data_IF_969641042504
#
_entry.id   IF_969641042504
#
_cell.length_a   1.000
_cell.length_b   1.000
_cell.length_c   1.000
_cell.angle_alpha   90.00
_cell.angle_beta   90.00
_cell.angle_gamma   90.00
#
_symmetry.space_group_name_H-M   'P 1'
#
loop_
_entity.id
_entity.type
_entity.pdbx_description
1 polymer ?
#
# COMPACT_ATOMS: atom_id res chain seq x y z
N UNK A 1 112.55 -59.32 -11.62
CA UNK A 1 112.22 -60.05 -10.60
C UNK A 1 110.96 -60.64 -9.87
N UNK A 2 110.50 -61.40 -10.35
CA UNK A 2 110.17 -62.76 -10.12
C UNK A 2 109.44 -62.79 -8.78
N UNK A 3 108.16 -63.16 -8.85
CA UNK A 3 107.44 -63.92 -7.88
C UNK A 3 106.01 -64.01 -7.98
N UNK A 4 105.55 -64.79 -9.25
CA UNK A 4 104.76 -66.20 -8.59
C UNK A 4 103.01 -66.06 -8.60
N UNK A 5 102.57 -65.67 -8.87
CA UNK A 5 100.95 -66.67 -8.89
C UNK A 5 100.93 -67.59 -8.42
N UNK A 6 99.79 -67.92 -7.19
CA UNK A 6 99.57 -69.05 -6.73
C UNK A 6 97.79 -68.92 -6.87
N UNK A 7 97.31 -70.03 -7.48
CA UNK A 7 95.70 -69.90 -7.83
C UNK A 7 94.77 -70.29 -6.55
N UNK A 8 94.10 -69.63 -6.60
CA UNK A 8 93.17 -70.18 -5.49
C UNK A 8 91.79 -70.72 -5.76
N UNK A 9 92.09 -71.84 -5.53
CA UNK A 9 91.15 -73.19 -5.54
C UNK A 9 89.87 -73.00 -4.95
N UNK A 10 89.04 -72.22 -5.63
CA UNK A 10 87.83 -71.95 -5.35
C UNK A 10 86.72 -72.89 -4.84
N UNK A 11 87.08 -74.22 -5.53
CA UNK A 11 86.16 -75.57 -5.47
C UNK A 11 85.96 -76.15 -3.91
N UNK A 12 86.90 -75.76 -3.21
CA UNK A 12 87.41 -76.86 -1.94
C UNK A 12 86.10 -75.47 -0.71
N UNK A 13 86.48 -74.34 -1.09
CA UNK A 13 85.30 -73.41 -0.21
C UNK A 13 83.76 -73.31 -0.12
N UNK A 14 83.67 -74.08 -1.63
CA UNK A 14 82.35 -74.61 -2.37
C UNK A 14 81.79 -75.56 -1.71
N UNK A 15 82.54 -76.10 -1.65
CA UNK A 15 82.39 -77.90 -0.73
C UNK A 15 82.12 -78.21 0.47
N UNK A 16 82.55 -77.02 1.16
CA UNK A 16 82.89 -76.64 2.70
C UNK A 16 81.39 -75.75 3.07
N UNK A 17 80.74 -74.75 2.06
CA UNK A 17 79.84 -74.04 2.63
C UNK A 17 78.52 -75.30 2.17
N UNK A 18 78.56 -76.49 1.01
CA UNK A 18 77.24 -76.67 1.19
C UNK A 18 77.52 -78.33 1.58
N UNK A 19 78.09 -78.53 2.74
CA UNK A 19 78.32 -79.20 3.89
C UNK A 19 77.63 -78.70 5.10
N UNK A 20 77.80 -77.61 5.19
CA UNK A 20 76.92 -76.57 6.46
C UNK A 20 75.50 -76.64 6.39
N UNK A 21 74.93 -76.59 4.94
CA UNK A 21 73.64 -76.49 4.48
C UNK A 21 73.02 -78.26 4.75
N UNK A 22 73.44 -78.94 5.05
CA UNK A 22 72.84 -80.29 5.94
C UNK A 22 72.68 -80.80 7.06
N UNK A 23 73.31 -79.27 8.25
CA UNK A 23 72.48 -79.87 9.12
C UNK A 23 71.56 -78.78 10.02
N UNK A 24 70.67 -77.91 8.92
CA UNK A 24 69.13 -77.37 9.14
C UNK A 24 68.09 -78.54 9.15
N UNK A 25 68.00 -79.79 9.51
CA UNK A 25 67.05 -80.41 9.56
C UNK A 25 65.89 -80.25 10.86
N UNK A 26 65.62 -79.01 10.98
CA UNK A 26 64.88 -78.52 11.91
C UNK A 26 63.69 -79.96 12.15
N UNK A 27 63.49 -80.32 13.76
CA UNK A 27 62.94 -81.07 14.50
C UNK A 27 61.79 -81.11 13.77
N UNK A 28 60.76 -82.82 13.51
CA UNK A 28 59.49 -82.37 13.29
C UNK A 28 58.51 -81.66 13.84
N UNK A 29 58.22 -80.03 13.59
CA UNK A 29 57.00 -79.92 13.70
C UNK A 29 56.01 -80.73 14.12
N UNK A 30 55.65 -80.42 15.96
CA UNK A 30 54.54 -81.16 16.16
C UNK A 30 53.57 -81.27 15.17
N UNK A 31 53.14 -82.68 14.78
CA UNK A 31 51.45 -82.20 13.87
C UNK A 31 50.34 -81.58 14.76
N UNK A 32 50.40 -81.49 16.02
CA UNK A 32 49.14 -80.44 16.67
C UNK A 32 49.53 -78.78 16.22
N UNK A 33 50.66 -78.50 16.24
CA UNK A 33 51.16 -77.73 16.14
C UNK A 33 51.22 -76.86 14.45
N UNK A 34 51.24 -77.73 13.64
CA UNK A 34 50.81 -77.49 12.07
C UNK A 34 49.46 -77.66 12.25
N UNK A 35 48.42 -78.41 12.27
CA UNK A 35 47.27 -78.03 12.71
C UNK A 35 46.91 -77.15 13.07
N UNK A 36 47.54 -76.45 14.11
CA UNK A 36 46.65 -75.18 14.81
C UNK A 36 47.35 -74.30 13.98
N UNK A 37 48.50 -74.01 13.69
CA UNK A 37 49.24 -73.33 12.56
C UNK A 37 48.04 -73.14 11.51
N UNK A 38 47.77 -74.05 10.30
CA UNK A 38 46.63 -74.16 9.64
C UNK A 38 45.36 -73.50 9.97
N UNK A 39 44.81 -74.06 11.02
CA UNK A 39 43.82 -73.29 11.58
C UNK A 39 43.71 -71.92 11.76
N UNK A 40 44.83 -71.68 12.39
CA UNK A 40 44.96 -70.19 12.54
C UNK A 40 44.92 -69.57 11.12
N UNK A 41 45.79 -70.08 10.49
CA UNK A 41 46.05 -69.25 9.10
C UNK A 41 44.41 -69.28 7.94
N UNK A 42 44.00 -70.47 8.02
CA UNK A 42 42.27 -70.40 7.64
C UNK A 42 41.76 -69.49 8.28
N UNK A 43 41.55 -69.35 9.54
CA UNK A 43 40.93 -68.24 10.71
C UNK A 43 41.10 -67.33 10.01
N UNK A 44 42.25 -66.68 9.92
CA UNK A 44 42.65 -65.21 9.55
C UNK A 44 42.25 -64.75 7.91
N UNK A 45 42.55 -66.01 7.46
CA UNK A 45 42.34 -65.57 5.82
C UNK A 45 40.62 -65.77 5.72
N UNK A 46 39.74 -66.62 6.58
CA UNK A 46 38.04 -66.46 6.87
C UNK A 46 37.86 -64.97 6.60
N UNK A 47 39.01 -64.46 8.22
CA UNK A 47 38.65 -62.91 8.59
C UNK A 47 38.71 -62.02 7.80
N UNK A 48 40.04 -62.13 6.95
CA UNK A 48 40.43 -61.30 5.91
C UNK A 48 39.33 -61.30 5.03
N UNK A 49 39.07 -62.22 4.09
CA UNK A 49 38.00 -62.24 3.44
C UNK A 49 36.45 -62.25 3.84
N UNK A 50 35.66 -62.30 4.63
CA UNK A 50 35.35 -61.50 5.72
C UNK A 50 35.63 -60.32 5.42
N UNK A 51 36.45 -59.94 6.21
CA UNK A 51 36.47 -58.43 5.81
C UNK A 51 36.97 -57.54 4.74
N UNK A 52 37.14 -58.16 3.87
CA UNK A 52 36.99 -57.52 1.90
C UNK A 52 36.11 -58.04 1.81
N UNK A 53 35.00 -58.67 1.87
CA UNK A 53 33.59 -58.76 1.15
C UNK A 53 32.56 -57.65 2.26
N UNK A 54 32.67 -57.58 2.99
CA UNK A 54 31.98 -56.80 4.15
C UNK A 54 32.57 -55.31 4.69
N UNK A 55 33.30 -54.89 4.18
CA UNK A 55 33.59 -53.51 4.19
C UNK A 55 33.05 -52.85 2.37
N UNK A 56 33.26 -53.32 1.56
CA UNK A 56 32.53 -53.26 0.36
C UNK A 56 30.96 -52.70 0.58
N UNK A 57 30.37 -54.18 0.70
CA UNK A 57 28.91 -54.25 0.81
C UNK A 57 28.52 -53.32 1.93
N UNK A 58 29.27 -53.06 3.39
CA UNK A 58 28.95 -51.83 3.91
C UNK A 58 28.47 -50.62 3.38
N UNK A 59 29.87 -50.50 2.58
CA UNK A 59 29.71 -49.19 1.64
C UNK A 59 28.84 -48.64 0.44
N UNK A 60 28.69 -49.84 0.01
CA UNK A 60 27.64 -49.69 -0.89
C UNK A 60 25.80 -50.14 -0.32
N UNK A 61 26.19 -50.47 0.90
CA UNK A 61 24.60 -50.51 1.40
C UNK A 61 24.42 -48.52 1.85
N UNK A 62 25.01 -48.53 2.40
CA UNK A 62 25.60 -46.72 3.11
C UNK A 62 25.31 -45.83 2.09
N UNK A 63 26.42 -45.99 0.90
CA UNK A 63 26.30 -45.49 -0.26
C UNK A 63 24.81 -44.95 -0.81
N UNK A 64 23.89 -46.12 -1.08
CA UNK A 64 22.92 -45.94 -1.46
C UNK A 64 21.67 -45.45 -0.86
N UNK A 65 21.54 -45.56 0.71
CA UNK A 65 20.94 -44.98 2.00
C UNK A 65 21.27 -43.92 2.43
N UNK A 66 22.45 -43.52 1.95
CA UNK A 66 23.12 -41.83 2.75
C UNK A 66 22.23 -41.12 2.01
N UNK A 67 21.66 -40.03 2.97
CA UNK A 67 20.70 -38.48 2.73
C UNK A 67 22.06 -38.01 1.88
N UNK A 68 21.46 -37.08 0.61
CA UNK A 68 21.92 -36.41 -0.17
C UNK A 68 21.21 -34.76 0.33
N UNK A 69 22.32 -34.27 0.06
CA UNK A 69 22.03 -32.48 0.21
C UNK A 69 20.75 -31.98 -0.32
N UNK A 70 20.04 -31.31 -0.09
CA UNK A 70 18.71 -30.42 -0.34
C UNK A 70 19.60 -30.11 -2.02
N UNK A 71 18.81 -29.46 -3.07
CA UNK A 71 18.75 -28.83 -4.05
C UNK A 71 19.73 -27.30 -3.79
N UNK A 72 20.56 -27.04 -4.46
CA UNK A 72 20.88 -25.25 -4.30
C UNK A 72 20.13 -24.40 -4.97
N UNK A 73 19.53 -23.59 -4.38
CA UNK A 73 18.76 -22.58 -4.67
C UNK A 73 19.32 -21.71 -5.16
N UNK A 74 19.15 -21.16 -6.48
CA UNK A 74 19.40 -20.31 -6.97
C UNK A 74 18.23 -18.38 -7.58
N UNK A 75 18.53 -17.73 -7.05
CA UNK A 75 17.48 -17.02 -7.16
C UNK A 75 17.82 -15.52 -8.30
N UNK A 76 17.47 -15.36 -9.37
CA UNK A 76 17.56 -14.43 -10.48
C UNK A 76 16.43 -13.68 -10.75
N UNK A 77 15.31 -13.30 -10.06
CA UNK A 77 14.10 -12.93 -10.04
C UNK A 77 14.33 -11.45 -10.52
N UNK A 78 13.69 -10.70 -12.02
CA UNK A 78 13.75 -9.83 -12.42
C UNK A 78 13.29 -8.47 -11.61
N UNK A 79 14.04 -7.25 -11.75
CA UNK A 79 13.91 -6.06 -10.79
C UNK A 79 12.12 -6.16 -10.74
N UNK A 80 11.97 -5.32 -9.88
CA UNK A 80 10.03 -4.89 -9.52
C UNK A 80 10.24 -3.67 -10.21
N UNK A 81 8.91 -3.78 -11.11
CA UNK A 81 8.46 -2.33 -11.49
C UNK A 81 8.20 -1.31 -10.53
N UNK A 82 8.78 -0.12 -10.65
CA UNK A 82 7.84 1.02 -9.77
C UNK A 82 6.83 1.82 -10.36
N UNK A 83 5.95 2.45 -9.75
CA UNK A 83 5.04 3.27 -9.98
C UNK A 83 5.59 4.78 -10.51
N UNK A 84 4.91 5.35 -11.73
CA UNK A 84 5.55 6.70 -12.29
C UNK A 84 5.23 7.73 -10.94
N UNK A 85 6.67 8.42 -10.23
CA UNK A 85 6.37 9.50 -9.74
C UNK A 85 5.39 10.85 -9.91
N UNK A 86 4.24 10.97 -8.73
CA UNK A 86 3.60 11.76 -8.57
C UNK A 86 3.73 13.42 -8.95
N UNK A 87 3.12 13.80 -10.31
CA UNK A 87 2.92 15.14 -10.52
C UNK A 87 2.02 16.19 -10.22
N UNK A 88 1.88 16.81 -9.23
CA UNK A 88 1.12 18.04 -8.83
C UNK A 88 0.77 18.74 -9.61
N UNK A 89 -0.52 19.17 -10.42
CA UNK A 89 -1.10 20.34 -11.07
C UNK A 89 -0.46 21.68 -10.23
N UNK A 90 0.28 22.69 -10.72
CA UNK A 90 -0.03 24.43 -10.65
C UNK A 90 -0.83 25.19 -10.51
N UNK A 91 -1.26 25.05 -9.51
CA UNK A 91 -2.91 26.41 -9.52
C UNK A 91 -2.62 27.67 -9.78
N UNK A 92 -3.58 27.77 -10.51
CA UNK A 92 -3.90 29.38 -11.22
C UNK A 92 -3.97 30.24 -10.27
N UNK A 93 -4.96 30.13 -9.43
CA UNK A 93 -5.50 30.94 -8.20
C UNK A 93 -4.64 31.32 -6.86
N UNK A 94 -5.61 32.58 -6.35
CA UNK A 94 -4.88 33.53 -5.41
C UNK A 94 -4.17 32.38 -4.30
N UNK A 95 -4.98 31.01 -4.25
CA UNK A 95 -4.74 30.41 -2.67
C UNK A 95 -5.28 28.88 -3.05
N UNK A 96 -4.96 27.98 -2.66
CA UNK A 96 -5.71 26.30 -2.79
C UNK A 96 -4.75 25.50 -1.58
N UNK A 97 -5.78 24.49 -1.02
CA UNK A 97 -5.46 23.75 -0.08
C UNK A 97 -6.37 22.45 -0.12
N UNK A 98 -5.67 21.74 -0.13
CA UNK A 98 -6.22 19.85 -0.29
C UNK A 98 -6.03 19.23 1.20
N UNK A 99 -7.00 18.54 1.58
CA UNK A 99 -6.94 17.32 3.00
C UNK A 99 -7.24 16.08 1.96
N UNK A 100 -6.68 15.19 2.70
CA UNK A 100 -7.35 13.16 1.85
C UNK A 100 -7.52 12.87 2.81
N UNK A 101 -7.98 12.34 3.44
CA UNK A 101 -8.58 11.73 4.52
C UNK A 101 -9.04 10.42 4.11
N UNK A 102 -7.69 8.96 4.75
CA UNK A 102 -7.81 7.94 4.45
C UNK A 102 -7.15 7.50 3.47
N UNK A 103 -5.48 8.73 3.66
CA UNK A 103 -4.35 8.21 2.66
C UNK A 103 -3.46 8.75 3.46
N UNK A 104 -3.07 8.75 4.68
CA UNK A 104 -2.15 9.03 5.74
C UNK A 104 -0.95 7.84 5.82
N UNK A 105 -1.55 6.81 5.49
CA UNK A 105 -0.51 5.50 5.41
C UNK A 105 0.23 5.78 3.72
N UNK A 106 0.08 6.27 2.81
CA UNK A 106 0.19 6.26 1.60
C UNK A 106 1.23 8.07 1.35
N UNK A 107 0.34 8.76 2.08
CA UNK A 107 0.75 9.99 1.84
C UNK A 107 1.74 10.79 2.77
N UNK A 108 1.70 9.65 4.08
CA UNK A 108 2.76 10.46 5.13
C UNK A 108 0.99 10.99 6.54
N UNK A 109 1.10 10.94 7.73
CA UNK A 109 0.17 11.79 8.82
C UNK A 109 -0.09 12.65 8.32
N UNK A 110 0.20 13.72 7.37
CA UNK A 110 -0.46 15.19 7.40
C UNK A 110 -1.84 15.29 6.41
N UNK A 111 -1.86 13.85 5.40
CA UNK A 111 -2.90 13.63 4.75
C UNK A 111 -3.93 14.50 4.81
N UNK A 112 -4.89 13.92 6.40
CA UNK A 112 -5.62 14.29 6.65
C UNK A 112 -5.81 15.29 7.22
N UNK A 113 -4.62 16.09 7.72
CA UNK A 113 -4.79 17.53 7.87
C UNK A 113 -4.58 18.81 6.59
N UNK A 114 -3.99 19.13 6.35
CA UNK A 114 -3.74 19.92 5.15
C UNK A 114 -2.54 18.83 4.45
N UNK A 115 -2.66 18.68 3.31
CA UNK A 115 -1.75 17.63 2.37
C UNK A 115 -0.95 18.61 1.53
N UNK A 116 -1.67 19.18 1.06
CA UNK A 116 -1.03 20.55 0.30
C UNK A 116 -1.73 21.93 0.27
N UNK A 117 -0.92 23.03 0.39
CA UNK A 117 -1.35 24.29 0.26
C UNK A 117 -0.48 25.24 -0.71
N UNK A 118 -1.29 25.52 -1.72
CA UNK A 118 -0.76 26.82 -2.55
C UNK A 118 -0.65 28.22 -2.74
N UNK A 119 0.11 29.69 -3.05
CA UNK A 119 -0.52 30.78 -3.09
C UNK A 119 -0.23 31.28 -1.89
N UNK A 120 -1.04 32.51 -1.16
CA UNK A 120 -1.17 32.88 0.07
C UNK A 120 -1.88 32.28 0.80
N UNK A 121 -1.06 32.29 2.36
CA UNK A 121 -1.76 31.79 3.58
C UNK A 121 -2.70 32.74 4.02
N UNK A 122 -2.47 34.20 3.70
CA UNK A 122 -3.33 35.29 4.17
C UNK A 122 -4.60 34.94 4.02
N UNK A 123 -5.41 35.62 4.74
CA UNK A 123 -7.32 35.78 4.81
C UNK A 123 -7.22 36.52 3.53
N UNK A 124 -8.10 35.64 2.50
CA UNK A 124 -8.83 35.88 1.78
C UNK A 124 -10.55 36.25 1.01
N UNK A 125 -11.39 37.06 0.54
CA UNK A 125 -12.45 36.95 -0.04
C UNK A 125 -13.26 35.77 0.04
N UNK A 126 -14.12 35.58 0.75
CA UNK A 126 -14.58 34.16 0.54
C UNK A 126 -15.94 33.95 -0.10
N UNK A 127 -16.12 35.34 -0.19
CA UNK A 127 -17.86 35.26 -0.76
C UNK A 127 -19.08 34.19 -0.48
N UNK A 128 -19.67 34.11 -1.20
CA UNK A 128 -21.27 33.44 -0.58
C UNK A 128 -20.61 31.80 -0.08
N UNK A 129 -18.97 31.81 0.30
CA UNK A 129 -18.62 30.61 0.74
C UNK A 129 -19.36 30.40 2.40
N UNK A 130 -19.29 31.91 2.85
CA UNK A 130 -19.53 32.57 4.26
C UNK A 130 -21.48 31.66 4.61
N UNK A 131 -22.37 31.65 3.67
CA UNK A 131 -23.59 30.64 3.50
C UNK A 131 -23.34 29.70 4.42
N UNK A 132 -22.22 28.65 3.87
CA UNK A 132 -21.82 27.58 4.58
C UNK A 132 -21.32 28.08 6.35
N UNK A 133 -20.54 28.86 6.99
CA UNK A 133 -20.97 29.23 7.82
C UNK A 133 -22.20 29.60 8.76
N UNK A 134 -22.83 30.29 7.87
CA UNK A 134 -24.09 30.89 8.83
C UNK A 134 -25.27 29.81 8.94
N UNK A 135 -24.97 28.41 8.29
CA UNK A 135 -25.54 27.47 8.18
C UNK A 135 -25.19 26.38 9.25
N UNK A 136 -23.71 26.42 9.55
CA UNK A 136 -22.87 25.64 10.74
C UNK A 136 -23.00 26.45 11.92
N UNK A 137 -23.35 27.71 11.93
CA UNK A 137 -23.72 28.63 13.15
C UNK A 137 -25.60 28.28 13.16
N UNK A 138 -26.04 28.31 12.64
CA UNK A 138 -27.63 28.36 12.95
C UNK A 138 -27.94 26.79 13.35
N UNK A 139 -27.15 26.25 12.48
CA UNK A 139 -27.35 24.38 13.35
C UNK A 139 -26.81 24.14 14.45
N UNK A 140 -25.60 24.69 15.02
CA UNK A 140 -25.30 24.76 16.62
C UNK A 140 -26.09 25.00 17.50
N UNK A 141 -26.93 26.79 17.07
CA UNK A 141 -28.24 27.34 18.11
C UNK A 141 -29.20 26.34 17.75
N UNK A 142 -29.61 25.84 16.78
CA UNK A 142 -30.73 25.04 16.22
C UNK A 142 -30.42 23.76 15.79
N UNK A 143 -30.23 22.55 16.29
CA UNK A 143 -29.71 21.76 15.80
C UNK A 143 -30.28 20.86 15.26
N UNK A 144 -30.57 19.82 13.90
CA UNK A 144 -31.28 19.01 13.36
C UNK A 144 -30.97 17.50 13.74
N UNK A 145 -31.59 17.11 14.09
CA UNK A 145 -31.29 15.32 14.99
C UNK A 145 -31.07 14.29 13.71
N UNK A 146 -31.63 14.69 12.55
CA UNK A 146 -30.83 13.64 11.48
C UNK A 146 -31.15 14.34 10.08
N UNK A 147 -30.26 13.71 9.30
CA UNK A 147 -30.58 14.27 7.52
C UNK A 147 -32.02 14.52 6.82
N UNK A 148 -32.75 13.64 7.77
CA UNK A 148 -34.59 14.02 7.78
C UNK A 148 -35.27 14.50 8.66
N UNK A 149 -34.64 15.31 9.87
CA UNK A 149 -35.04 16.02 10.52
C UNK A 149 -35.51 17.74 9.66
N UNK A 150 -36.89 18.01 9.26
CA UNK A 150 -37.22 19.17 8.83
C UNK A 150 -36.72 20.80 10.11
N UNK A 151 -36.82 20.20 11.39
CA UNK A 151 -36.67 21.09 12.25
C UNK A 151 -37.87 22.03 12.19
N UNK A 152 -37.52 23.15 13.38
CA UNK A 152 -38.72 23.99 12.77
C UNK A 152 -39.33 24.92 11.81
N UNK A 153 -40.55 25.08 11.65
CA UNK A 153 -41.09 25.64 10.91
C UNK A 153 -40.62 27.42 10.91
N UNK A 154 -40.68 27.37 9.67
CA UNK A 154 -40.21 29.36 9.85
C UNK A 154 -40.72 29.64 8.61
N UNK A 155 -42.04 31.36 9.29
CA UNK A 155 -42.52 31.79 8.37
C UNK A 155 -42.60 33.17 8.07
N UNK A 156 -42.28 33.18 6.77
CA UNK A 156 -41.41 34.72 6.38
C UNK A 156 -42.21 36.12 6.45
N UNK A 157 -41.82 36.98 7.11
CA UNK A 157 -42.93 37.66 7.03
C UNK A 157 -42.93 38.87 5.80
N UNK A 158 -43.18 40.42 5.65
CA UNK A 158 -43.00 41.30 4.73
C UNK A 158 -41.90 41.75 5.07
N UNK A 159 -41.37 41.96 6.10
CA UNK A 159 -39.76 42.60 6.40
C UNK A 159 -38.66 41.60 5.47
N UNK A 160 -39.52 40.15 6.15
CA UNK A 160 -37.98 38.93 4.66
C UNK A 160 -38.61 39.32 3.51
N UNK A 161 -39.74 39.47 2.95
CA UNK A 161 -39.72 39.48 1.39
C UNK A 161 -38.95 40.91 1.12
N UNK A 162 -38.99 42.18 1.91
CA UNK A 162 -38.21 43.36 1.37
C UNK A 162 -36.60 43.08 1.10
N UNK A 163 -36.29 41.53 1.49
CA UNK A 163 -34.50 41.73 1.41
C UNK A 163 -34.69 40.89 0.05
N UNK A 164 -35.16 40.72 -0.56
CA UNK A 164 -35.68 40.41 -2.15
C UNK A 164 -35.41 41.79 -2.68
N UNK A 165 -35.73 42.09 -2.95
CA UNK A 165 -35.55 43.78 -3.69
C UNK A 165 -34.07 44.34 -3.06
N UNK A 166 -34.01 43.67 -1.35
CA UNK A 166 -32.48 44.59 -1.31
C UNK A 166 -31.12 43.87 -2.19
N UNK A 167 -31.24 42.83 -2.02
CA UNK A 167 -30.20 41.76 -2.13
C UNK A 167 -30.54 42.09 -3.89
N UNK A 168 -31.45 41.91 -4.59
CA UNK A 168 -31.63 42.17 -5.91
C UNK A 168 -30.96 43.53 -6.50
N UNK A 169 -31.12 44.43 -5.93
CA UNK A 169 -30.63 45.87 -6.33
C UNK A 169 -29.01 45.92 -5.94
N UNK A 170 -28.29 44.98 -5.40
CA UNK A 170 -27.23 44.29 -4.87
C UNK A 170 -26.41 43.60 -6.33
N UNK A 171 -27.14 42.99 -7.07
CA UNK A 171 -26.80 41.92 -7.99
C UNK A 171 -26.49 40.98 -6.87
N UNK A 172 -27.16 40.52 -5.94
CA UNK A 172 -26.91 39.19 -5.08
C UNK A 172 -27.78 38.24 -5.71
N UNK A 173 -27.14 37.05 -5.82
CA UNK A 173 -27.97 35.92 -5.54
C UNK A 173 -29.24 35.80 -4.66
N UNK A 174 -30.49 36.06 -5.51
CA UNK A 174 -31.74 35.43 -4.57
C UNK A 174 -32.59 34.41 -4.40
N UNK A 175 -33.68 34.06 -4.17
CA UNK A 175 -34.60 33.55 -4.30
C UNK A 175 -36.13 33.74 -4.03
N UNK A 176 -37.48 33.68 -4.96
CA UNK A 176 -38.63 34.16 -4.12
C UNK A 176 -38.77 33.71 -2.90
N UNK A 177 -39.60 34.94 -1.85
CA UNK A 177 -39.89 34.68 -0.61
C UNK A 177 -40.47 35.52 -0.25
N UNK A 178 -41.93 34.68 -0.72
CA UNK A 178 -43.44 35.35 -0.74
C UNK A 178 -43.97 35.92 1.39
N UNK A 179 -44.54 37.30 1.37
CA UNK A 179 -44.81 37.20 2.86
C UNK A 179 -46.12 36.00 3.45
N UNK A 180 -46.21 35.99 4.15
CA UNK A 180 -46.69 34.63 4.67
C UNK A 180 -46.27 33.15 4.45
N UNK A 181 -45.55 32.88 3.39
CA UNK A 181 -44.77 31.25 3.55
C UNK A 181 -44.15 30.69 4.05
N UNK A 182 -44.54 29.83 4.59
CA UNK A 182 -43.90 28.57 5.83
C UNK A 182 -43.49 27.33 4.90
N UNK A 183 -41.91 27.42 5.48
CA UNK A 183 -41.08 26.07 5.17
C UNK A 183 -40.51 25.71 6.67
N UNK A 184 -39.94 24.60 6.74
CA UNK A 184 -39.55 24.01 7.66
C UNK A 184 -37.82 24.53 7.22
N UNK A 185 -36.90 24.91 8.73
CA UNK A 185 -35.55 25.01 8.35
C UNK A 185 -34.79 24.19 7.46
N UNK A 186 -34.87 23.16 7.24
CA UNK A 186 -34.14 22.40 6.57
C UNK A 186 -34.25 22.56 5.00
N UNK A 187 -35.11 22.84 4.47
CA UNK A 187 -36.05 23.45 3.24
C UNK A 187 -35.57 24.87 3.37
N UNK A 188 -35.54 25.94 4.39
CA UNK A 188 -35.36 27.30 3.81
C UNK A 188 -33.59 27.30 4.20
N UNK A 189 -32.52 26.17 4.69
CA UNK A 189 -31.39 26.03 4.44
C UNK A 189 -30.91 25.65 3.07
N UNK A 190 -31.65 24.21 2.57
CA UNK A 190 -31.35 24.14 1.31
C UNK A 190 -31.86 25.12 0.07
N UNK A 191 -32.67 26.35 0.20
CA UNK A 191 -32.90 27.54 -0.41
C UNK A 191 -31.52 28.31 -0.17
N UNK A 192 -31.05 28.64 0.62
CA UNK A 192 -29.73 29.58 1.14
C UNK A 192 -28.68 28.76 0.70
N UNK A 193 -28.49 27.43 0.65
CA UNK A 193 -27.14 26.39 0.13
C UNK A 193 -27.33 26.09 -1.54
N UNK A 194 -28.41 25.55 -1.89
CA UNK A 194 -28.48 25.25 -3.41
C UNK A 194 -28.01 26.06 -4.56
N UNK A 195 -29.29 27.08 -4.61
CA UNK A 195 -29.36 28.16 -5.13
C UNK A 195 -28.36 29.54 -4.91
N UNK A 196 -27.67 29.52 -3.58
CA UNK A 196 -26.93 30.64 -2.71
C UNK A 196 -27.81 31.67 -2.28
N UNK A 197 -28.87 31.98 -2.31
CA UNK A 197 -29.82 33.14 -2.03
C UNK A 197 -29.97 33.78 -0.45
N UNK A 198 -28.93 34.92 -1.01
CA UNK A 198 -28.61 36.01 -0.22
C UNK A 198 -29.89 36.44 0.53
N UNK A 199 -31.27 36.81 0.19
CA UNK A 199 -32.08 37.00 1.16
C UNK A 199 -32.42 36.02 2.17
N UNK A 200 -32.52 34.18 1.53
CA UNK A 200 -32.59 33.46 2.59
C UNK A 200 -31.45 33.04 4.13
N UNK A 201 -30.19 33.71 3.54
CA UNK A 201 -29.71 33.77 4.68
C UNK A 201 -29.35 34.84 5.57
N UNK A 202 -29.83 35.89 5.47
CA UNK A 202 -30.00 37.67 6.06
C UNK A 202 -31.31 37.08 7.08
N UNK A 203 -32.74 36.58 6.10
CA UNK A 203 -33.20 36.36 6.99
C UNK A 203 -33.48 35.47 7.70
N UNK A 204 -32.76 33.97 7.59
CA UNK A 204 -32.68 32.86 9.06
C UNK A 204 -31.82 32.84 9.49
N UNK A 205 -31.00 33.49 9.45
CA UNK A 205 -29.57 34.67 10.76
C UNK A 205 -30.90 35.69 11.50
N UNK A 206 -31.35 36.64 11.01
CA UNK A 206 -32.16 37.21 11.71
C UNK A 206 -33.82 36.33 12.70
N UNK A 207 -33.77 35.30 12.18
CA UNK A 207 -34.77 34.29 12.86
C UNK A 207 -34.31 33.71 13.79
N UNK A 208 -33.73 32.99 13.57
CA UNK A 208 -33.03 32.65 14.94
C UNK A 208 -32.34 33.27 15.76
N UNK A 209 -31.31 34.23 15.68
CA UNK A 209 -30.68 34.94 16.15
C UNK A 209 -31.50 36.27 16.75
N UNK A 210 -32.50 37.22 16.57
CA UNK A 210 -33.21 37.88 16.72
C UNK A 210 -32.97 39.13 16.42
N UNK A 211 -31.22 39.26 15.69
CA UNK A 211 -30.48 40.28 14.73
C UNK A 211 -29.18 40.12 14.47
N UNK A 212 -29.07 40.75 13.49
CA UNK A 212 -27.70 40.47 12.94
C UNK A 212 -26.41 40.71 13.59
N UNK A 213 -26.95 41.46 14.70
CA UNK A 213 -25.45 41.60 15.96
C UNK A 213 -25.55 40.64 16.45
N UNK A 214 -26.65 39.86 17.19
CA UNK A 214 -26.36 38.25 17.88
C UNK A 214 -26.03 37.82 16.65
N UNK A 215 -26.39 37.87 15.29
CA UNK A 215 -26.24 36.32 14.98
C UNK A 215 -24.64 36.41 14.96
N UNK A 216 -24.03 37.76 14.34
CA UNK A 216 -22.28 37.97 14.18
C UNK A 216 -21.63 37.54 15.37
N UNK A 217 -22.37 37.85 16.75
CA UNK A 217 -21.83 37.54 18.47
C UNK A 217 -21.54 36.32 17.97
N UNK A 218 -22.92 35.41 17.87
CA UNK A 218 -22.64 34.07 17.89
C UNK A 218 -21.61 33.56 17.15
N UNK A 219 -21.59 33.77 15.72
CA UNK A 219 -20.55 33.45 14.91
C UNK A 219 -19.29 33.91 14.87
N UNK A 220 -19.14 34.93 15.99
CA UNK A 220 -17.32 34.87 16.26
C UNK A 220 -17.07 33.82 17.46
N UNK A 221 -18.01 33.87 18.32
CA UNK A 221 -17.92 32.61 19.68
C UNK A 221 -17.77 31.50 18.87
N UNK A 222 -18.72 30.74 17.84
CA UNK A 222 -18.41 29.55 17.45
C UNK A 222 -17.16 29.71 16.20
N UNK A 223 -16.51 30.79 15.74
CA UNK A 223 -15.30 30.16 15.30
C UNK A 223 -13.81 30.24 16.02
N UNK A 224 -14.20 31.06 16.96
CA UNK A 224 -13.35 31.30 17.94
C UNK A 224 -13.48 29.69 18.79
N UNK A 225 -14.45 29.10 19.49
CA UNK A 225 -14.68 27.80 19.47
C UNK A 225 -14.15 26.80 18.88
N UNK A 226 -14.18 26.83 17.67
CA UNK A 226 -13.34 25.75 16.83
C UNK A 226 -12.07 26.09 16.03
N UNK A 227 -11.53 27.29 16.75
CA UNK A 227 -9.56 27.45 16.45
C UNK A 227 -9.70 28.18 15.14
N UNK A 228 -11.30 28.76 14.60
CA UNK A 228 -11.19 29.32 13.21
C UNK A 228 -10.14 30.87 13.20
N UNK A 229 -9.21 30.73 13.45
CA UNK A 229 -8.89 32.47 14.00
C UNK A 229 -8.25 33.16 12.94
N UNK A 230 -8.37 32.82 11.63
CA UNK A 230 -8.10 33.75 10.46
C UNK A 230 -9.06 33.97 9.71
N UNK A 231 -10.65 33.42 10.07
CA UNK A 231 -11.76 33.56 9.98
C UNK A 231 -12.85 35.17 10.40
N UNK A 232 -13.41 35.32 9.17
CA UNK A 232 -13.72 36.90 9.74
C UNK A 232 -15.35 37.06 8.69
N UNK A 233 -16.09 37.14 9.70
CA UNK A 233 -17.61 37.27 9.04
C UNK A 233 -18.20 39.00 9.56
N UNK A 234 -18.51 39.47 8.71
CA UNK A 234 -18.97 40.79 8.67
C UNK A 234 -20.51 40.69 8.79
N UNK A 235 -21.23 39.64 7.57
CA UNK A 235 -22.90 39.57 7.25
C UNK A 235 -22.95 38.40 7.06
N UNK A 236 -23.59 37.85 7.10
CA UNK A 236 -24.45 36.57 6.97
C UNK A 236 -24.23 35.57 5.65
N UNK A 237 -24.63 36.64 4.28
CA UNK A 237 -24.55 36.25 2.78
C UNK A 237 -23.25 36.06 2.43
N UNK A 238 -22.23 37.19 2.40
CA UNK A 238 -20.85 36.72 1.58
C UNK A 238 -20.87 37.73 0.46
N UNK A 239 -21.38 38.87 0.63
CA UNK A 239 -21.85 39.49 -0.32
C UNK A 239 -20.74 41.32 -0.32
N UNK A 240 -20.10 41.25 1.18
CA UNK A 240 -18.95 41.78 1.50
C UNK A 240 -17.88 41.11 1.41
N UNK A 241 -16.29 41.88 0.84
CA UNK A 241 -15.50 41.44 1.08
C UNK A 241 -15.02 41.38 2.10
N UNK A 242 -15.44 42.02 2.99
CA UNK A 242 -15.08 41.13 4.69
C UNK A 242 -15.16 40.27 4.74
N UNK A 243 -15.97 39.57 4.44
CA UNK A 243 -16.03 37.81 4.75
C UNK A 243 -14.89 37.36 4.33
N UNK A 244 -14.03 37.48 5.57
CA UNK A 244 -12.26 37.01 4.75
C UNK A 244 -12.10 35.17 5.56
N UNK A 245 -11.27 34.45 4.80
CA UNK A 245 -10.75 33.07 5.56
C UNK A 245 -9.48 32.80 4.69
N UNK A 246 -8.64 31.91 5.60
CA UNK A 246 -7.68 31.41 5.21
C UNK A 246 -8.05 29.87 4.67
N UNK A 247 -7.17 29.62 3.50
CA UNK A 247 -7.45 28.47 3.28
C UNK A 247 -7.49 27.05 4.04
N UNK A 248 -6.72 27.32 4.97
CA UNK A 248 -6.53 26.03 6.38
C UNK A 248 -7.87 26.15 6.93
N UNK A 249 -8.53 27.15 7.62
CA UNK A 249 -9.61 27.73 8.19
C UNK A 249 -11.01 26.79 7.36
N UNK A 250 -10.66 27.25 6.26
CA UNK A 250 -11.82 26.62 5.16
C UNK A 250 -11.96 24.89 4.90
N UNK A 251 -10.55 24.23 4.76
CA UNK A 251 -10.43 23.00 4.99
C UNK A 251 -11.03 22.74 6.14
N UNK A 252 -11.06 23.45 7.68
CA UNK A 252 -11.56 23.01 8.76
C UNK A 252 -13.38 23.04 8.70
N UNK A 253 -13.87 24.27 8.08
CA UNK A 253 -14.95 24.63 7.66
C UNK A 253 -15.94 23.32 6.68
N UNK A 254 -15.22 23.13 5.82
CA UNK A 254 -15.73 22.01 5.04
C UNK A 254 -15.74 20.86 5.79
N UNK A 255 -14.81 20.43 6.27
CA UNK A 255 -14.80 19.31 7.49
C UNK A 255 -16.14 18.82 8.50
N UNK A 256 -16.26 20.17 8.95
CA UNK A 256 -17.41 20.38 10.17
C UNK A 256 -18.84 20.24 9.21
N UNK A 257 -18.51 20.69 7.49
CA UNK A 257 -19.93 21.22 7.06
C UNK A 257 -19.91 19.30 6.77
N UNK A 258 -19.11 18.81 6.12
CA UNK A 258 -19.61 17.47 5.30
C UNK A 258 -19.52 16.53 7.15
N UNK A 259 -19.55 16.57 7.90
CA UNK A 259 -19.68 15.90 9.12
C UNK A 259 -21.65 15.90 9.60
N UNK A 260 -21.68 17.28 9.09
CA UNK A 260 -23.17 17.84 9.65
C UNK A 260 -24.21 16.77 8.46
N UNK A 261 -24.80 16.15 9.05
CA UNK A 261 -26.02 14.94 8.35
C UNK A 261 -26.74 15.96 7.53
N UNK A 262 -27.27 17.23 8.05
CA UNK A 262 -28.18 17.93 6.96
C UNK A 262 -27.45 18.85 5.91
N UNK A 263 -26.53 19.19 6.44
CA UNK A 263 -25.76 20.24 5.70
C UNK A 263 -25.35 18.99 3.78
N UNK A 264 -24.91 18.20 4.71
CA UNK A 264 -23.78 16.91 3.62
C UNK A 264 -25.20 16.49 2.35
N UNK A 265 -26.22 16.63 3.10
CA UNK A 265 -27.56 16.38 2.21
C UNK A 265 -27.51 17.32 1.61
N UNK A 266 -27.87 18.51 1.76
CA UNK A 266 -28.21 19.22 1.23
C UNK A 266 -27.65 20.03 0.10
N UNK A 267 -26.36 19.91 0.37
CA UNK A 267 -25.40 20.13 -0.77
C UNK A 267 -24.92 19.26 -1.46
N UNK A 268 -24.92 18.15 -1.79
CA UNK A 268 -25.38 17.03 -2.72
C UNK A 268 -26.21 17.14 -3.03
N UNK A 269 -27.36 17.96 -3.29
CA UNK A 269 -28.84 17.68 -3.89
C UNK A 269 -28.47 18.89 -4.90
N UNK A 270 -28.72 18.07 -6.43
CA UNK A 270 -28.70 19.12 -7.39
C UNK A 270 -29.66 19.97 -7.45
N UNK A 271 -30.61 20.23 -7.08
CA UNK A 271 -32.21 21.18 -7.27
C UNK A 271 -32.82 21.13 -5.56
N UNK A 272 -33.27 22.23 -5.32
CA UNK A 272 -34.55 22.70 -4.57
C UNK A 272 -35.61 23.43 -5.05
N UNK A 273 -37.46 22.61 -4.87
CA UNK A 273 -38.00 23.42 -5.05
C UNK A 273 -38.22 25.05 -3.94
N UNK A 274 -38.77 26.05 -4.92
CA UNK A 274 -38.67 27.35 -3.87
C UNK A 274 -40.14 27.85 -4.16
N UNK A 275 -41.13 27.77 -3.03
CA UNK A 275 -42.58 28.40 -3.49
C UNK A 275 -42.10 29.95 -3.70
N UNK A 276 -43.04 30.24 -5.11
CA UNK A 276 -42.92 31.41 -5.80
C UNK A 276 -42.36 30.94 -7.49
N UNK A 277 -40.86 30.09 -6.81
CA UNK A 277 -39.84 30.27 -7.70
C UNK A 277 -39.58 29.34 -8.66
N UNK A 278 -40.54 28.24 -8.24
CA UNK A 278 -40.01 27.21 -9.11
C UNK A 278 -39.08 26.67 -8.46
N UNK A 279 -38.27 25.39 -9.55
CA UNK A 279 -36.80 24.51 -9.53
C UNK A 279 -36.04 25.49 -9.29
N UNK A 280 -34.95 25.61 -8.44
CA UNK A 280 -33.44 25.95 -8.37
C UNK A 280 -32.43 25.26 -8.83
N UNK A 281 -31.39 25.29 -9.03
CA UNK A 281 -30.46 24.80 -9.14
C UNK A 281 -29.15 24.99 -8.37
N UNK A 282 -28.10 23.87 -7.95
CA UNK A 282 -26.94 24.26 -7.36
C UNK A 282 -26.40 24.73 -8.11
N UNK A 283 -25.42 25.61 -7.60
CA UNK A 283 -24.14 27.09 -8.11
C UNK A 283 -23.21 26.52 -8.56
N UNK A 284 -23.07 24.78 -8.01
CA UNK A 284 -21.94 23.69 -8.17
C UNK A 284 -22.00 23.15 -9.47
N UNK A 285 -21.38 23.24 -10.48
CA UNK A 285 -21.65 22.77 -11.98
C UNK A 285 -21.01 22.08 -11.80
N UNK A 286 -20.02 21.55 -10.33
CA UNK A 286 -18.73 20.47 -10.71
C UNK A 286 -19.77 18.83 -9.82
N UNK A 287 -20.87 19.18 -9.22
CA UNK A 287 -20.86 17.98 -8.41
C UNK A 287 -21.72 16.79 -9.23
N UNK A 288 -21.26 16.10 -8.54
CA UNK A 288 -21.53 14.65 -9.17
C UNK A 288 -20.46 14.24 -10.22
N UNK A 289 -19.77 15.01 -10.79
CA UNK A 289 -18.36 15.22 -11.31
C UNK A 289 -17.78 14.77 -11.19
N UNK A 290 -16.45 13.77 -11.09
CA UNK A 290 -15.35 13.24 -10.74
C UNK A 290 -15.07 12.67 -9.45
N UNK A 291 -16.57 12.22 -8.78
CA UNK A 291 -16.09 12.32 -7.12
C UNK A 291 -17.02 13.30 -6.13
N UNK A 292 -17.07 14.64 -6.79
CA UNK A 292 -17.23 15.53 -6.01
C UNK A 292 -18.90 15.45 -5.66
N UNK A 293 -18.67 15.65 -4.24
CA UNK A 293 -20.36 15.29 -3.43
C UNK A 293 -20.69 16.78 -2.77
N UNK A 294 -19.87 17.66 -2.95
CA UNK A 294 -20.58 19.03 -2.45
C UNK A 294 -19.28 20.11 -2.44
N UNK A 295 -18.91 21.14 -1.94
CA UNK A 295 -20.07 21.85 -1.12
C UNK A 295 -20.74 23.55 -1.49
N UNK A 296 -19.64 24.31 -1.88
CA UNK A 296 -20.32 25.29 -2.04
C UNK A 296 -19.19 26.79 -2.97
N UNK A 297 -20.01 27.36 -3.71
CA UNK A 297 -19.03 28.39 -4.66
C UNK A 297 -19.34 30.04 -4.29
N UNK A 298 -18.28 30.51 -4.31
CA UNK A 298 -18.20 32.32 -3.80
C UNK A 298 -18.06 32.74 -5.20
N UNK A 299 -18.37 34.41 -5.10
CA UNK A 299 -18.14 34.80 -6.13
C UNK A 299 -18.76 36.48 -5.99
N UNK A 300 -17.53 37.17 -6.07
CA UNK A 300 -18.09 38.76 -5.95
C UNK A 300 -17.22 39.37 -7.23
N UNK A 301 -16.77 38.72 -8.13
CA UNK A 301 -16.66 39.45 -9.88
C UNK A 301 -15.11 38.73 -9.71
N UNK A 302 -14.23 39.58 -10.87
CA UNK A 302 -13.22 39.03 -11.60
C UNK A 302 -12.33 38.72 -9.93
N UNK A 303 -11.52 38.05 -10.55
CA UNK A 303 -10.28 37.19 -9.09
C UNK A 303 -10.93 36.84 -7.61
N UNK A 304 -12.21 36.73 -8.16
CA UNK A 304 -13.21 36.27 -6.97
C UNK A 304 -13.84 35.07 -6.51
N UNK A 305 -13.35 34.04 -7.51
CA UNK A 305 -13.80 33.24 -7.87
C UNK A 305 -13.64 31.91 -7.09
N UNK A 306 -14.48 31.49 -6.08
CA UNK A 306 -13.83 30.29 -4.82
C UNK A 306 -14.98 29.18 -5.57
N UNK A 307 -14.65 28.46 -4.55
CA UNK A 307 -14.95 26.36 -4.63
C UNK A 307 -14.22 26.34 -3.28
N UNK A 308 -15.20 25.68 -2.48
CA UNK A 308 -14.97 25.04 -1.33
C UNK A 308 -16.01 23.26 -1.94
N UNK A 309 -15.17 22.75 -1.44
CA UNK A 309 -15.60 21.22 -2.20
C UNK A 309 -15.22 19.93 -1.37
N UNK A 310 -15.75 19.34 -2.00
CA UNK A 310 -15.58 17.73 -1.14
C UNK A 310 -15.61 16.66 -2.52
N UNK A 311 -14.86 15.55 -2.13
CA UNK A 311 -15.06 14.54 -3.30
C UNK A 311 -14.84 12.99 -2.93
N UNK A 312 -14.93 11.68 -3.02
CA UNK A 312 -14.80 10.71 -2.76
C UNK A 312 -14.16 10.49 -3.60
N UNK A 313 -13.09 9.76 -3.66
CA UNK A 313 -12.44 9.07 -4.79
C UNK A 313 -11.64 7.63 -4.69
N UNK A 314 -12.11 6.66 -5.51
CA UNK A 314 -12.04 5.30 -5.45
C UNK A 314 -10.51 5.17 -6.74
N UNK A 315 -9.73 5.20 -5.64
CA UNK A 315 -8.59 4.41 -6.28
C UNK A 315 -7.43 3.03 -5.96
N UNK A 316 -8.57 2.20 -5.97
CA UNK A 316 -8.43 0.58 -5.59
C UNK A 316 -7.87 0.48 -4.06
N UNK A 317 -7.69 1.85 -2.91
CA UNK A 317 -7.58 1.35 -2.01
C UNK A 317 -8.76 0.34 -0.97
N UNK A 318 -8.19 -0.07 0.18
CA UNK A 318 -9.37 -0.71 0.54
C UNK A 318 -10.47 -0.28 1.52
N UNK A 319 -10.66 1.27 1.14
CA UNK A 319 -11.79 2.19 0.95
C UNK A 319 -11.48 3.57 0.72
N UNK A 320 -12.51 3.97 -0.12
CA UNK A 320 -12.44 5.46 -1.07
C UNK A 320 -11.67 6.23 -0.10
N UNK A 321 -10.89 7.60 -0.48
CA UNK A 321 -10.48 8.42 -0.46
C UNK A 321 -11.53 9.49 0.07
N UNK A 322 -11.33 10.59 1.24
CA UNK A 322 -12.56 12.01 1.01
C UNK A 322 -11.55 12.60 1.26
N UNK A 323 -11.84 13.65 -0.22
CA UNK A 323 -10.83 14.71 -0.58
C UNK A 323 -11.60 16.00 0.05
N UNK A 324 -11.46 16.69 0.81
CA UNK A 324 -11.79 18.47 1.15
C UNK A 324 -10.52 19.30 0.60
N UNK A 325 -11.37 19.98 -0.77
CA UNK A 325 -10.80 20.99 -1.16
C UNK A 325 -11.16 22.26 -1.15
N UNK A 326 -10.35 23.56 -1.23
CA UNK A 326 -10.47 24.93 -1.53
C UNK A 326 -9.68 25.11 -2.58
N UNK A 327 -10.35 26.14 -3.48
CA UNK A 327 -10.13 27.16 -4.63
C UNK A 327 -10.06 28.42 -3.75
N UNK A 328 -9.21 29.77 -3.90
CA UNK A 328 -10.08 30.99 -3.39
C UNK A 328 -8.90 32.04 -4.65
N UNK A 329 -9.75 32.92 -5.08
CA UNK A 329 -8.97 34.27 -5.96
C UNK A 329 -8.79 33.43 -7.16
N UNK A 330 -10.17 32.81 -7.68
CA UNK A 330 -9.78 32.14 -9.72
C UNK A 330 -10.04 33.96 -10.44
N UNK A 331 -9.42 33.14 -11.79
CA UNK A 331 -9.68 34.46 -12.27
C UNK A 331 -11.39 34.34 -13.06
N UNK A 332 -12.03 32.89 -13.08
CA UNK A 332 -12.82 32.86 -13.50
C UNK A 332 -13.18 31.53 -13.01
N UNK A 333 -14.73 31.39 -13.00
CA UNK A 333 -15.55 29.82 -12.94
C UNK A 333 -15.28 28.43 -13.74
N UNK A 334 -14.51 28.89 -14.64
CA UNK A 334 -13.78 27.51 -15.12
C UNK A 334 -12.68 27.80 -14.97
N UNK A 335 -12.14 28.46 -14.94
CA UNK A 335 -10.21 27.92 -14.43
C UNK A 335 -10.42 27.40 -13.22
N UNK A 336 -11.42 27.24 -12.10
CA UNK A 336 -11.45 27.45 -10.51
C UNK A 336 -11.75 25.62 -10.80
N UNK A 337 -13.12 25.32 -12.12
CA UNK A 337 -13.32 24.01 -11.99
C UNK A 337 -12.05 22.82 -12.41
N UNK A 338 -11.10 23.90 -14.22
CA UNK A 338 -10.49 23.31 -14.10
C UNK A 338 -9.22 22.55 -13.08
N UNK A 339 -8.63 23.66 -12.28
CA UNK A 339 -8.19 23.26 -11.32
C UNK A 339 -8.35 22.26 -10.36
N UNK A 340 -9.77 22.19 -9.98
CA UNK A 340 -10.07 21.54 -8.84
C UNK A 340 -9.88 20.35 -9.92
N UNK A 341 -10.28 19.91 -10.73
CA UNK A 341 -10.51 18.72 -11.83
C UNK A 341 -9.34 18.12 -11.87
N UNK A 342 -8.27 19.34 -12.23
CA UNK A 342 -6.65 18.29 -12.58
C UNK A 342 -6.04 18.27 -11.00
N UNK A 343 -6.48 18.41 -10.18
CA UNK A 343 -5.93 18.24 -8.40
C UNK A 343 -6.69 16.85 -8.08
N UNK A 344 -8.05 16.83 -8.36
CA UNK A 344 -8.70 15.51 -8.06
C UNK A 344 -7.61 14.44 -9.20
N UNK A 345 -7.62 14.70 -10.28
CA UNK A 345 -7.21 13.68 -11.35
C UNK A 345 -5.39 13.11 -10.57
N UNK A 346 -4.85 14.21 -10.86
CA UNK A 346 -3.71 13.85 -10.12
C UNK A 346 -3.67 12.95 -9.13
N UNK A 347 -4.41 13.63 -8.21
CA UNK A 347 -4.14 12.70 -7.03
C UNK A 347 -4.71 11.17 -7.15
N UNK A 348 -5.76 10.87 -8.08
CA UNK A 348 -6.20 9.25 -8.77
C UNK A 348 -4.96 8.76 -9.43
N UNK A 349 -4.42 9.63 -10.44
CA UNK A 349 -3.09 9.45 -11.44
C UNK A 349 -2.14 8.73 -10.65
N UNK A 350 -1.80 9.58 -9.21
CA UNK A 350 -0.60 9.05 -8.25
C UNK A 350 -0.74 7.60 -7.69
N UNK A 351 -1.88 6.63 -7.70
CA UNK A 351 -1.98 5.39 -7.22
C UNK A 351 -1.98 4.60 -8.27
N UNK A 352 -1.11 3.72 -8.48
CA UNK A 352 -0.84 2.77 -9.51
C UNK A 352 -0.93 1.33 -8.95
N UNK A 353 -1.71 0.47 -9.95
CA UNK A 353 -1.80 -1.28 -9.54
C UNK A 353 -0.34 -1.26 -10.57
N UNK A 354 0.90 -1.91 -9.65
CA UNK A 354 1.99 -2.53 -10.14
C UNK A 354 1.60 -3.91 -10.37
N UNK A 355 1.85 -4.41 -11.50
CA UNK A 355 2.09 -5.94 -11.57
C UNK A 355 3.57 -6.73 -11.00
N UNK A 356 3.42 -7.54 -10.12
CA UNK A 356 4.82 -7.59 -9.28
C UNK A 356 4.90 -9.02 -9.80
N UNK A 357 4.18 -9.93 -9.96
CA UNK A 357 4.40 -11.16 -10.54
C UNK A 357 3.19 -11.47 -11.98
N UNK A 358 4.12 -12.15 -12.66
CA UNK A 358 2.75 -13.22 -13.72
C UNK A 358 3.12 -14.60 -13.45
N UNK A 359 1.81 -15.18 -13.84
CA UNK A 359 2.28 -16.99 -13.53
C UNK A 359 2.91 -17.78 -14.50
N UNK A 360 3.76 -18.45 -14.48
CA UNK A 360 4.57 -19.16 -14.58
C UNK A 360 6.27 -18.66 -14.96
N UNK A 361 6.20 -17.20 -14.39
CA UNK A 361 7.27 -16.46 -14.41
C UNK A 361 8.50 -16.95 -13.66
N UNK A 362 9.56 -17.25 -14.53
CA UNK A 362 10.49 -17.87 -13.85
C UNK A 362 11.48 -16.70 -13.06
N UNK A 363 11.92 -17.38 -11.51
CA UNK A 363 12.13 -16.27 -10.50
C UNK A 363 13.52 -17.05 -10.09
N UNK A 364 14.04 -17.88 -10.24
CA UNK A 364 15.10 -18.72 -9.87
C UNK A 364 15.17 -20.35 -10.77
N UNK A 365 16.30 -20.87 -9.49
CA UNK A 365 16.24 -22.75 -9.84
C UNK A 365 17.10 -23.47 -8.70
N UNK A 366 16.60 -24.58 -9.01
CA UNK A 366 16.79 -25.36 -8.00
C UNK A 366 17.71 -26.55 -8.83
N UNK A 367 19.54 -26.63 -8.53
CA UNK A 367 20.23 -27.32 -8.65
C UNK A 367 21.33 -28.08 -8.31
N UNK A 368 21.40 -29.44 -8.43
CA UNK A 368 22.21 -30.23 -7.68
C UNK A 368 23.42 -30.88 -8.16
N UNK A 369 24.02 -31.15 -7.54
CA UNK A 369 25.20 -31.70 -7.83
C UNK A 369 25.39 -33.24 -8.80
N UNK A 370 24.72 -33.87 -8.63
CA UNK A 370 24.23 -34.85 -9.73
C UNK A 370 23.67 -34.40 -11.53
N UNK A 371 23.73 -33.01 -11.55
CA UNK A 371 23.27 -32.59 -11.99
C UNK A 371 22.01 -32.44 -12.83
N UNK A 372 20.65 -32.83 -11.98
CA UNK A 372 19.41 -32.49 -11.60
C UNK A 372 19.25 -30.89 -11.90
N UNK A 373 18.04 -30.41 -12.46
CA UNK A 373 17.39 -29.47 -12.74
C UNK A 373 15.94 -28.60 -12.48
N UNK A 374 15.47 -27.61 -11.91
CA UNK A 374 14.31 -27.64 -12.42
C UNK A 374 14.09 -25.91 -11.71
N UNK A 375 13.06 -25.32 -12.65
CA UNK A 375 13.04 -23.76 -12.08
C UNK A 375 12.19 -23.81 -11.28
N UNK A 376 12.27 -22.45 -10.87
CA UNK A 376 11.26 -21.64 -9.73
C UNK A 376 10.60 -20.65 -10.34
N UNK A 377 9.32 -20.79 -10.16
CA UNK A 377 8.07 -20.03 -10.81
C UNK A 377 7.40 -19.52 -10.31
N UNK A 378 6.64 -18.53 -10.34
CA UNK A 378 5.33 -17.77 -10.01
C UNK A 378 3.98 -18.55 -10.37
N UNK A 379 3.60 -19.20 -8.86
CA UNK A 379 2.14 -19.91 -9.36
C UNK A 379 0.69 -18.95 -9.56
N UNK A 380 0.77 -17.78 -9.83
CA UNK A 380 0.00 -16.92 -10.00
C UNK A 380 0.95 -15.15 -10.14
N UNK A 381 -0.83 -14.72 -11.10
CA UNK A 381 -0.44 -13.15 -11.02
C UNK A 381 -0.77 -12.48 -9.75
N UNK A 382 0.21 -11.75 -9.59
CA UNK A 382 -0.04 -10.80 -8.19
C UNK A 382 0.31 -9.04 -9.07
N UNK A 383 -0.33 -8.26 -8.20
CA UNK A 383 0.15 -6.81 -8.40
C UNK A 383 -0.66 -6.33 -6.86
N UNK A 384 0.08 -5.26 -6.79
CA UNK A 384 0.23 -4.21 -5.82
C UNK A 384 -0.23 -3.13 -5.93
N UNK A 385 -1.06 -2.34 -4.55
CA UNK A 385 -1.29 -0.67 -5.01
C UNK A 385 -0.08 -0.27 -4.53
N UNK A 386 0.35 1.08 -5.00
CA UNK A 386 1.47 2.01 -4.67
C UNK A 386 0.58 3.34 -4.97
N UNK A 387 1.37 4.16 -4.32
CA UNK A 387 1.47 5.99 -4.04
C UNK A 387 2.55 6.69 -5.34
N UNK A 388 2.66 7.00 -6.03
CA UNK A 388 3.61 7.55 -6.16
C UNK A 388 4.99 6.34 -6.94
N UNK A 389 6.02 6.62 -6.60
CA UNK A 389 7.62 6.04 -7.02
C UNK A 389 7.85 5.30 -5.24
N UNK A 390 7.22 4.94 -4.65
CA UNK A 390 6.94 4.22 -3.67
C UNK A 390 7.65 3.15 -3.93
N UNK A 391 9.12 2.94 -3.21
CA UNK A 391 9.43 1.58 -3.57
C UNK A 391 8.73 0.21 -3.29
N UNK A 392 8.56 -0.66 -3.89
CA UNK A 392 8.46 -1.91 -3.76
C UNK A 392 9.14 -2.96 -3.18
N UNK A 393 9.50 -3.59 -2.06
CA UNK A 393 10.37 -4.56 -1.60
C UNK A 393 9.95 -5.97 -1.86
N UNK A 394 10.70 -6.64 -2.08
CA UNK A 394 10.53 -8.11 -2.06
C UNK A 394 11.67 -9.07 -1.30
N UNK A 395 10.45 -10.15 -0.10
CA UNK A 395 11.25 -11.18 0.36
C UNK A 395 10.78 -12.41 -0.39
N UNK A 396 11.48 -13.55 -0.75
CA UNK A 396 11.49 -14.44 -1.12
C UNK A 396 11.76 -15.60 0.17
N UNK A 397 10.91 -16.59 0.82
CA UNK A 397 11.22 -17.71 1.15
C UNK A 397 10.85 -19.16 0.86
N UNK A 398 11.46 -19.91 0.53
CA UNK A 398 11.92 -21.80 -0.24
C UNK A 398 11.66 -22.69 0.94
N UNK A 399 11.06 -23.59 0.95
CA UNK A 399 10.87 -24.20 2.35
C UNK A 399 11.87 -25.45 1.18
N UNK A 400 12.30 -26.66 2.38
CA UNK A 400 13.28 -27.74 1.94
C UNK A 400 12.15 -28.90 1.90
N UNK A 401 11.99 -29.47 0.79
CA UNK A 401 10.63 -30.45 0.07
C UNK A 401 11.89 -31.61 0.28
N UNK A 402 11.24 -33.09 0.52
CA UNK A 402 11.45 -34.13 0.75
C UNK A 402 10.96 -34.88 -0.84
N UNK A 403 11.04 -34.52 -1.99
CA UNK A 403 10.43 -34.50 -3.22
C UNK A 403 10.02 -33.37 -3.99
N UNK A 404 11.11 -32.94 -4.91
CA UNK A 404 11.08 -31.66 -5.81
C UNK A 404 10.50 -31.77 -6.92
N UNK A 405 9.09 -32.14 -6.83
CA UNK A 405 8.15 -32.31 -8.30
C UNK A 405 7.45 -31.00 -8.88
N UNK A 406 7.49 -31.38 -10.17
CA UNK A 406 6.95 -30.40 -11.08
C UNK A 406 5.31 -29.77 -10.30
N UNK A 407 4.81 -28.50 -10.16
CA UNK A 407 3.80 -28.03 -9.79
C UNK A 407 3.89 -27.94 -7.98
N UNK A 408 4.68 -28.89 -7.31
CA UNK A 408 4.63 -28.55 -6.01
C UNK A 408 5.17 -27.22 -5.49
N UNK A 409 4.28 -26.13 -5.00
CA UNK A 409 4.77 -25.49 -4.18
C UNK A 409 5.64 -25.41 -3.02
N UNK A 410 7.24 -24.73 -3.33
CA UNK A 410 7.89 -24.87 -2.11
C UNK A 410 8.34 -23.32 -1.47
N UNK A 411 7.60 -22.28 -1.30
CA UNK A 411 7.54 -21.32 -0.87
C UNK A 411 6.55 -20.12 -1.31
N UNK A 412 7.27 -18.97 -1.03
CA UNK A 412 6.35 -17.48 -1.76
C UNK A 412 7.32 -16.59 -1.81
N UNK A 413 6.50 -15.67 -2.25
CA UNK A 413 7.13 -14.48 -2.50
C UNK A 413 6.46 -13.37 -2.00
N UNK A 414 6.89 -12.52 -1.11
CA UNK A 414 6.19 -11.59 -0.45
C UNK A 414 6.23 -10.11 -0.95
N UNK A 415 5.45 -9.48 -1.41
CA UNK A 415 5.87 -7.76 -1.88
C UNK A 415 5.09 -6.68 -0.48
N UNK A 416 5.72 -5.52 -0.60
CA UNK A 416 5.49 -5.10 0.22
C UNK A 416 5.70 -3.56 0.16
N UNK A 417 4.68 -2.69 -0.10
CA UNK A 417 5.06 -1.05 -0.74
C UNK A 417 4.11 -0.32 0.14
N UNK A 418 4.54 0.45 1.25
CA UNK A 418 3.47 1.28 1.38
C UNK A 418 2.96 0.59 3.01
N UNK A 419 1.58 0.83 2.78
CA UNK A 419 0.84 -0.05 3.60
C UNK A 419 0.58 -1.40 3.25
N UNK A 420 0.44 -1.54 1.88
CA UNK A 420 0.08 -2.66 1.89
C UNK A 420 1.11 -3.78 1.19
N UNK A 421 0.55 -5.11 1.45
CA UNK A 421 1.21 -6.07 1.08
C UNK A 421 0.73 -7.62 0.04
N UNK A 422 1.04 -7.99 -0.68
CA UNK A 422 0.93 -9.36 -1.42
C UNK A 422 1.73 -9.91 -1.31
N UNK A 423 1.40 -11.49 -1.48
CA UNK A 423 1.87 -13.07 -1.12
C UNK A 423 1.65 -13.63 -2.68
N UNK A 424 2.27 -14.38 -3.44
CA UNK A 424 1.91 -15.89 -3.65
C UNK A 424 3.37 -16.85 -3.75
N UNK A 425 2.22 -17.68 -4.15
CA UNK A 425 3.19 -18.98 -4.13
C UNK A 425 4.52 -19.27 -5.22
N UNK A 426 5.45 -19.81 -4.75
CA UNK A 426 6.87 -20.33 -5.57
C UNK A 426 6.52 -21.91 -5.60
N UNK A 427 6.21 -22.10 -7.06
CA UNK A 427 6.13 -23.55 -7.75
C UNK A 427 7.14 -24.46 -8.62
N UNK A 428 7.44 -25.53 -8.59
CA UNK A 428 8.55 -26.16 -8.88
C UNK A 428 8.37 -25.87 -10.94
N UNK A 429 8.40 -25.95 -11.45
CA UNK A 429 8.78 -26.22 -12.81
C UNK A 429 9.61 -27.26 -13.38
N UNK A 430 9.19 -28.38 -13.34
CA UNK A 430 10.29 -29.45 -13.39
C UNK A 430 10.56 -30.14 -12.36
N UNK A 431 11.18 -31.72 -12.54
CA UNK A 431 11.27 -32.49 -11.17
C UNK A 431 12.49 -32.91 -11.15
N UNK A 432 13.06 -32.70 -9.74
CA UNK A 432 14.55 -33.06 -9.83
C UNK A 432 14.54 -34.35 -9.43
N UNK A 433 15.32 -35.17 -10.12
CA UNK A 433 15.41 -36.37 -10.29
C UNK A 433 16.30 -37.09 -8.97
N UNK A 434 15.73 -37.96 -8.53
CA UNK A 434 17.22 -38.66 -7.77
C UNK A 434 18.44 -38.95 -8.27
N UNK A 435 19.61 -38.96 -7.26
CA UNK A 435 21.14 -39.04 -8.07
C UNK A 435 20.97 -41.13 -8.30
N UNK A 436 21.50 -41.57 -9.52
CA UNK A 436 21.97 -42.52 -9.98
C UNK A 436 22.55 -43.20 -8.76
N UNK A 437 22.54 -44.75 -9.02
CA UNK A 437 23.20 -45.47 -8.37
C UNK A 437 24.90 -45.62 -8.23
N UNK A 438 25.22 -45.31 -9.47
CA UNK A 438 26.17 -45.07 -9.98
C UNK A 438 27.29 -43.81 -9.30
N UNK A 439 26.26 -42.35 -9.07
CA UNK A 439 26.61 -41.89 -9.24
C UNK A 439 26.82 -41.18 -7.34
N UNK A 440 25.87 -41.71 -6.55
CA UNK A 440 26.03 -42.76 -5.35
C UNK A 440 27.54 -43.25 -4.90
N UNK A 441 27.89 -43.92 -5.55
CA UNK A 441 29.01 -45.37 -5.41
C UNK A 441 30.21 -44.47 -6.13
N UNK A 442 29.98 -43.10 -6.60
CA UNK A 442 31.36 -42.46 -7.09
C UNK A 442 31.64 -41.44 -6.16
N UNK A 443 30.70 -40.60 -5.54
CA UNK A 443 30.70 -39.42 -4.68
C UNK A 443 30.67 -39.40 -3.38
N UNK A 444 31.03 -39.80 -2.50
CA UNK A 444 31.00 -40.42 -1.09
C UNK A 444 30.88 -39.09 -0.65
N UNK A 445 31.82 -37.78 -0.86
CA UNK A 445 31.42 -36.94 -0.66
C UNK A 445 30.70 -35.99 -0.52
N UNK A 446 29.22 -35.93 -0.80
CA UNK A 446 28.18 -35.38 -1.60
C UNK A 446 27.39 -35.94 -1.02
N UNK A 447 27.72 -37.25 -0.24
CA UNK A 447 26.98 -37.81 0.97
C UNK A 447 26.51 -37.70 2.09
N UNK A 448 25.27 -36.90 2.62
CA UNK A 448 25.45 -37.15 3.98
C UNK A 448 25.74 -37.72 4.95
N UNK A 449 26.39 -37.27 6.01
CA UNK A 449 26.87 -38.30 7.67
C UNK A 449 24.84 -39.06 8.15
N UNK A 450 25.11 -39.82 8.87
CA UNK A 450 23.81 -40.68 9.11
C UNK A 450 23.68 -39.78 10.66
N UNK A 451 23.30 -38.43 10.69
CA UNK A 451 23.40 -37.77 12.16
C UNK A 451 22.47 -35.68 11.47
N UNK A 452 22.51 -36.08 10.24
CA UNK A 452 22.26 -34.41 9.83
C UNK A 452 21.18 -34.09 9.32
N UNK A 453 20.38 -35.42 9.49
CA UNK A 453 19.00 -34.96 9.53
C UNK A 453 18.00 -34.69 10.58
N UNK A 454 18.01 -33.17 11.22
CA UNK A 454 17.43 -32.44 12.02
C UNK A 454 18.25 -32.06 12.95
N UNK A 455 18.23 -30.89 13.03
CA UNK A 455 18.36 -29.33 13.95
C UNK A 455 17.67 -28.32 13.70
#
# INVERSE_FOLDING_TARGET
MTTRDRPVDGLSDFAELMSHEREFSGDPIDPEVRRRRRRRGLLITAVCVVVLLAAPAGYVAWALTAPVNPPAVTVHAPPVPVGGAFASTTPASAASAISIAGADDYLGGAASGTWTATGTADPLPIASITKLITALVILDATPLTSAADPGPTITFSEADHDLYDEYYVRGATIAPMPAGTSMSLYDALAVMLIPSASNYADALSSHIFGSRSAFLGATRDWLASHGLTGTTVTEPTGISPGNMSTPADLLGIAKLAAANPAIARIVATPSVAVPGGGVQVTTNALLGTAGITGLKTGNLGEGTHNLLYTATLDVGAAHPLAVTGVVLGGVSREAVYAEVLGALDSIRSGFHQVSVATDGQEIGSLSTPWGSSAALVMGGDASILTWSDTPIERTMDIDDEPAYRDGTVVGSVTWTAGPNTVTAPVEIAGTIAPPSDWWRLTHPSELGSPGDAGD
#
